data_IF_442773316477
#
_entry.id   IF_442773316477
#
_cell.length_a   1.000
_cell.length_b   1.000
_cell.length_c   1.000
_cell.angle_alpha   90.00
_cell.angle_beta   90.00
_cell.angle_gamma   90.00
#
_symmetry.space_group_name_H-M   'P 1'
#
loop_
_entity.id
_entity.type
_entity.pdbx_description
1 polymer ?
#
# COMPACT_ATOMS: atom_id res chain seq x y z
N UNK A 1 -8.50 -18.75 14.06
CA UNK A 1 -8.93 -17.98 13.30
C UNK A 1 -9.68 -18.63 12.81
N UNK A 2 -9.60 -20.41 12.10
CA UNK A 2 -10.71 -20.65 11.23
C UNK A 2 -11.89 -20.87 11.72
N UNK A 3 -11.77 -21.89 13.19
CA UNK A 3 -13.07 -21.34 13.53
C UNK A 3 -13.91 -20.68 13.86
N UNK A 4 -13.09 -19.01 14.48
CA UNK A 4 -13.71 -17.95 14.50
C UNK A 4 -14.41 -17.41 13.05
N UNK A 5 -14.01 -17.47 11.81
CA UNK A 5 -14.30 -17.28 11.25
C UNK A 5 -15.77 -18.14 10.60
N UNK A 6 -15.88 -19.36 10.98
CA UNK A 6 -16.59 -20.53 10.69
C UNK A 6 -17.77 -20.50 11.46
N UNK A 7 -17.75 -19.62 12.98
CA UNK A 7 -18.91 -19.15 13.72
C UNK A 7 -19.50 -17.96 13.21
N UNK A 8 -18.51 -17.08 13.33
CA UNK A 8 -19.25 -15.90 12.34
C UNK A 8 -19.98 -15.80 11.40
N UNK A 9 -19.68 -16.57 10.62
CA UNK A 9 -20.30 -17.07 9.02
C UNK A 9 -21.92 -17.22 9.19
N UNK A 10 -21.73 -18.70 10.25
CA UNK A 10 -22.66 -19.41 10.79
C UNK A 10 -24.27 -18.24 11.48
N UNK A 11 -23.36 -17.06 12.36
CA UNK A 11 -24.01 -16.65 13.07
C UNK A 11 -24.36 -15.63 12.31
N UNK A 12 -24.06 -15.21 11.87
CA UNK A 12 -23.62 -13.14 11.34
C UNK A 12 -24.06 -13.73 10.05
N UNK A 13 -23.80 -14.29 8.99
CA UNK A 13 -23.93 -13.82 7.83
C UNK A 13 -24.79 -13.92 7.12
N UNK A 14 -25.33 -13.01 5.81
CA UNK A 14 -26.69 -12.81 5.39
C UNK A 14 -26.15 -13.78 4.06
N UNK A 15 -26.98 -14.36 3.33
CA UNK A 15 -26.77 -14.65 1.79
C UNK A 15 -27.32 -14.03 1.08
N UNK A 16 -27.00 -13.43 0.41
CA UNK A 16 -27.65 -12.35 -1.12
C UNK A 16 -26.80 -12.66 -2.09
N UNK A 17 -27.88 -12.95 -3.10
CA UNK A 17 -26.92 -13.15 -4.54
C UNK A 17 -25.89 -14.22 -4.70
N UNK A 18 -25.73 -15.29 -3.73
CA UNK A 18 -24.79 -15.90 -3.43
C UNK A 18 -23.68 -15.54 -2.84
N UNK A 19 -23.08 -14.07 -2.15
CA UNK A 19 -22.35 -13.63 -1.65
C UNK A 19 -22.91 -13.91 0.26
N UNK A 20 -21.94 -14.30 0.33
CA UNK A 20 -21.82 -14.17 2.22
C UNK A 20 -21.52 -12.92 2.93
N UNK A 21 -22.38 -12.04 3.46
CA UNK A 21 -21.64 -10.80 3.70
C UNK A 21 -21.93 -11.03 5.51
N UNK A 22 -21.02 -10.27 6.38
CA UNK A 22 -21.15 -10.56 7.24
C UNK A 22 -21.84 -9.01 7.98
N UNK A 23 -23.26 -9.27 8.37
CA UNK A 23 -23.30 -8.27 9.20
C UNK A 23 -23.40 -8.33 10.54
N UNK A 24 -22.33 -7.39 11.12
CA UNK A 24 -22.14 -7.76 12.32
C UNK A 24 -23.09 -6.33 12.97
N UNK A 25 -23.50 -5.83 14.38
CA UNK A 25 -23.45 -4.73 14.94
C UNK A 25 -22.46 -4.48 15.82
N UNK A 26 -22.58 -2.63 15.54
CA UNK A 26 -21.13 -1.94 15.51
C UNK A 26 -20.18 -2.42 17.04
N UNK A 27 -20.86 -2.85 18.10
CA UNK A 27 -20.06 -3.46 19.46
C UNK A 27 -19.30 -4.89 18.98
N UNK A 28 -19.88 -6.00 17.83
CA UNK A 28 -19.39 -7.08 17.46
C UNK A 28 -18.55 -6.68 16.65
N UNK A 29 -18.54 -5.69 15.64
CA UNK A 29 -17.63 -5.43 14.71
C UNK A 29 -16.39 -4.62 15.12
N UNK A 30 -16.71 -3.49 16.26
CA UNK A 30 -15.38 -3.09 16.89
C UNK A 30 -14.61 -4.25 17.48
N UNK A 31 -15.55 -5.29 18.23
CA UNK A 31 -14.60 -6.24 19.08
C UNK A 31 -13.89 -7.04 18.09
N UNK A 32 -14.38 -7.32 16.93
CA UNK A 32 -13.41 -7.97 15.90
C UNK A 32 -12.02 -7.55 15.32
N UNK A 33 -12.69 -6.47 14.87
CA UNK A 33 -11.55 -5.51 14.56
C UNK A 33 -10.21 -5.42 16.20
N UNK A 34 -10.71 -5.17 16.92
CA UNK A 34 -9.54 -5.07 18.02
C UNK A 34 -8.97 -6.25 18.57
N UNK A 35 -9.72 -7.73 18.47
CA UNK A 35 -9.40 -8.90 19.08
C UNK A 35 -8.39 -9.15 17.59
N UNK A 36 -8.32 -8.58 16.50
CA UNK A 36 -6.87 -8.67 15.26
C UNK A 36 -6.17 -7.72 15.31
N UNK A 37 -6.28 -6.82 15.95
CA UNK A 37 -5.02 -5.47 16.03
C UNK A 37 -4.60 -5.66 16.80
N UNK A 38 -5.26 -6.54 18.10
CA UNK A 38 -4.02 -7.08 19.24
C UNK A 38 -3.79 -8.16 18.85
N UNK A 39 -3.97 -9.08 18.36
CA UNK A 39 -3.06 -9.98 17.71
C UNK A 39 -1.44 -9.64 16.65
N UNK A 40 -2.21 -8.95 15.79
CA UNK A 40 -1.31 -8.13 15.05
C UNK A 40 0.03 -7.72 15.91
N UNK A 41 -0.40 -6.84 17.28
CA UNK A 41 0.13 -5.78 17.90
C UNK A 41 1.11 -7.01 18.59
N UNK A 42 0.98 -7.69 19.57
CA UNK A 42 1.29 -8.93 19.96
C UNK A 42 2.10 -9.79 18.70
N UNK A 43 2.19 -9.98 17.75
CA UNK A 43 3.06 -10.84 16.96
C UNK A 43 2.57 -10.14 15.61
N UNK A 44 3.52 -9.18 15.44
CA UNK A 44 3.78 -8.15 14.03
C UNK A 44 3.90 -9.12 12.49
N UNK A 45 4.25 -10.44 12.95
CA UNK A 45 4.72 -10.95 12.11
C UNK A 45 3.96 -12.81 12.10
N UNK A 46 2.67 -12.52 12.56
CA UNK A 46 1.70 -13.97 12.20
C UNK A 46 0.88 -13.51 11.15
N UNK A 47 1.38 -14.40 10.57
CA UNK A 47 0.23 -14.93 9.11
C UNK A 47 -1.02 -14.74 9.36
N UNK A 48 -1.70 -15.63 10.43
CA UNK A 48 -3.06 -15.82 10.45
C UNK A 48 -3.85 -14.92 10.93
N UNK A 49 -3.24 -14.16 11.86
CA UNK A 49 -3.66 -12.35 12.10
C UNK A 49 -4.04 -11.57 10.96
N UNK A 50 -3.06 -11.12 10.02
CA UNK A 50 -3.29 -10.07 8.99
C UNK A 50 -4.01 -10.99 8.15
N UNK A 51 -4.26 -12.17 7.78
CA UNK A 51 -5.02 -13.25 7.04
C UNK A 51 -6.85 -12.75 7.85
N UNK A 52 -7.01 -12.93 9.07
CA UNK A 52 -8.02 -12.59 9.62
C UNK A 52 -8.13 -11.31 9.39
N UNK A 53 -7.57 -10.43 9.55
CA UNK A 53 -7.82 -9.19 9.30
C UNK A 53 -8.62 -8.76 8.30
N UNK A 54 -7.27 -9.67 6.94
CA UNK A 54 -8.02 -9.12 5.88
C UNK A 54 -9.37 -9.60 5.58
N UNK A 55 -9.06 -11.07 6.05
CA UNK A 55 -10.74 -11.83 5.80
C UNK A 55 -12.15 -10.83 6.24
N UNK A 56 -12.11 -9.85 7.43
CA UNK A 56 -12.87 -9.70 8.08
C UNK A 56 -12.86 -8.15 7.51
N UNK A 57 -11.96 -7.64 6.56
CA UNK A 57 -12.72 -6.25 5.65
C UNK A 57 -13.28 -6.87 4.24
N UNK A 58 -12.69 -8.13 3.85
CA UNK A 58 -13.77 -8.52 2.67
C UNK A 58 -15.35 -8.55 2.98
N UNK A 59 -15.33 -9.44 4.46
CA UNK A 59 -16.98 -9.40 4.34
C UNK A 59 -17.86 -8.89 5.17
N UNK A 60 -17.08 -7.75 5.92
CA UNK A 60 -17.97 -6.47 6.78
C UNK A 60 -18.56 -6.08 5.40
N UNK A 61 -20.12 -5.32 5.39
CA UNK A 61 -20.89 -4.80 4.88
C UNK A 61 -20.26 -3.10 3.95
N UNK A 62 -19.11 -2.99 5.39
CA UNK A 62 -18.97 -1.40 5.30
C UNK A 62 -17.97 -0.87 5.91
N UNK A 63 -16.59 -1.41 5.93
CA UNK A 63 -15.26 -1.51 6.62
C UNK A 63 -14.50 0.08 6.49
N UNK A 64 -14.47 0.54 7.58
CA UNK A 64 -13.71 1.87 7.36
C UNK A 64 -12.11 1.85 6.91
N UNK A 65 -12.34 1.50 5.43
CA UNK A 65 -10.97 1.43 4.84
C UNK A 65 -9.95 2.25 5.42
N UNK A 66 -10.41 4.02 5.29
CA UNK A 66 -9.46 4.92 5.91
C UNK A 66 -8.58 4.36 7.27
N UNK A 67 -9.33 3.79 8.36
CA UNK A 67 -9.00 3.57 9.64
C UNK A 67 -8.01 2.44 8.99
N UNK A 68 -7.85 1.21 8.55
CA UNK A 68 -7.33 0.46 8.11
C UNK A 68 -5.73 1.21 7.36
N UNK A 69 -5.62 2.34 7.13
CA UNK A 69 -4.49 2.97 6.51
C UNK A 69 -3.98 3.81 7.56
N UNK A 70 -4.54 4.19 8.90
CA UNK A 70 -3.93 4.44 9.94
C UNK A 70 -3.51 3.41 10.77
N UNK A 71 -4.03 2.45 10.78
CA UNK A 71 -3.26 1.23 11.31
C UNK A 71 -1.92 0.76 10.83
N UNK A 72 -2.04 0.95 9.63
CA UNK A 72 -0.86 0.40 8.36
C UNK A 72 -0.07 1.72 8.70
N UNK A 73 -0.12 2.48 8.82
CA UNK A 73 0.79 3.81 8.91
C UNK A 73 1.29 3.56 10.71
N UNK A 74 0.58 3.67 11.41
CA UNK A 74 1.21 2.86 13.19
C UNK A 74 1.79 1.74 12.81
N UNK A 75 1.45 0.90 12.37
CA UNK A 75 2.39 -0.44 12.50
C UNK A 75 3.68 -0.36 11.71
N UNK A 76 3.59 0.71 10.60
CA UNK A 76 4.53 0.69 9.59
C UNK A 76 5.57 1.73 10.40
N UNK A 77 5.20 2.17 11.48
CA UNK A 77 6.24 3.45 12.12
C UNK A 77 6.62 2.60 13.49
N UNK A 78 6.53 1.30 14.06
CA UNK A 78 7.37 0.54 15.01
C UNK A 78 8.05 0.05 13.90
N UNK A 79 7.91 -0.66 12.59
CA UNK A 79 8.85 -1.53 11.93
C UNK A 79 8.21 -1.25 10.54
N UNK A 80 8.77 -0.47 9.85
CA UNK A 80 9.13 0.21 9.01
C UNK A 80 9.55 -1.24 7.42
N UNK A 81 10.07 -1.98 7.75
CA UNK A 81 10.28 -3.24 7.14
C UNK A 81 9.33 -4.72 7.43
N UNK A 82 8.28 -3.98 7.93
CA UNK A 82 7.04 -5.67 8.28
C UNK A 82 6.37 -5.38 6.76
N UNK A 83 6.95 -6.49 6.10
CA UNK A 83 6.15 -7.12 4.78
C UNK A 83 4.79 -7.44 4.93
N UNK A 84 4.32 -7.86 6.04
CA UNK A 84 2.81 -8.62 6.59
C UNK A 84 1.86 -6.30 6.38
N UNK A 85 2.72 -6.18 7.06
CA UNK A 85 1.69 -4.56 6.84
C UNK A 85 2.11 -4.09 5.71
N UNK A 86 2.99 -4.17 4.81
CA UNK A 86 3.16 -3.53 3.25
C UNK A 86 2.23 -4.12 2.52
N UNK A 87 2.06 -5.24 2.72
CA UNK A 87 1.13 -6.56 1.88
C UNK A 87 -0.32 -5.99 1.84
N UNK A 88 -0.93 -5.98 3.53
CA UNK A 88 -2.21 -5.41 3.95
C UNK A 88 -2.27 -4.30 3.99
N UNK A 89 -1.35 -3.30 3.50
CA UNK A 89 -1.80 -1.28 3.09
C UNK A 89 -1.89 -2.10 1.60
N UNK A 90 -1.18 -2.86 1.24
CA UNK A 90 -1.43 -3.17 -0.88
C UNK A 90 -2.76 -3.43 -1.11
N UNK A 91 -3.44 -4.47 -0.07
CA UNK A 91 -4.81 -4.75 -0.26
C UNK A 91 -5.54 -3.63 -0.16
N UNK A 92 -5.60 -2.74 0.85
CA UNK A 92 -6.36 -1.73 1.29
C UNK A 92 -6.58 -0.91 0.55
N UNK A 93 -5.25 -0.10 0.09
CA UNK A 93 -4.96 0.65 -1.28
C UNK A 93 -5.83 0.41 -2.45
N UNK A 94 -5.83 -0.71 -2.38
CA UNK A 94 -6.66 -1.60 -3.93
C UNK A 94 -7.85 -1.56 -3.97
N UNK A 95 -8.55 -2.54 -2.31
CA UNK A 95 -9.74 -1.83 -2.13
C UNK A 95 -10.53 -0.94 -1.83
N UNK A 96 -9.84 -0.03 -1.69
CA UNK A 96 -10.44 1.51 -1.94
C UNK A 96 -10.17 2.39 -2.94
N UNK A 97 -9.86 1.54 -4.17
CA UNK A 97 -9.56 2.41 -5.37
C UNK A 97 -8.53 3.52 -5.77
N UNK A 98 -7.62 3.92 -4.62
CA UNK A 98 -6.98 4.62 -4.50
C UNK A 98 -6.05 4.80 -5.63
N UNK A 99 -5.59 6.05 -6.38
CA UNK A 99 -4.57 6.34 -7.44
C UNK A 99 -3.32 5.84 -7.34
N UNK A 100 -2.68 5.51 -7.86
CA UNK A 100 -0.94 5.50 -7.74
C UNK A 100 -0.82 6.85 -7.76
N UNK A 101 -1.09 7.85 -7.59
CA UNK A 101 -0.61 9.34 -7.33
C UNK A 101 -0.55 9.52 -5.57
N UNK A 102 -1.41 9.29 -5.26
CA UNK A 102 -1.59 9.32 -3.50
C UNK A 102 -1.00 8.41 -2.46
N UNK A 103 -0.71 7.15 -3.09
CA UNK A 103 0.40 6.45 -2.81
C UNK A 103 1.69 6.98 -2.56
N UNK A 104 1.56 7.25 -3.75
CA UNK A 104 3.24 8.35 -4.02
C UNK A 104 3.70 8.97 -2.57
N UNK A 105 2.86 9.70 -2.39
CA UNK A 105 3.36 10.85 -1.47
C UNK A 105 3.17 9.93 -0.10
N UNK A 106 2.34 8.56 0.32
CA UNK A 106 2.95 7.95 1.55
C UNK A 106 4.32 7.22 1.19
N UNK A 107 4.56 6.69 -0.14
CA UNK A 107 5.55 6.28 -0.05
C UNK A 107 7.05 7.17 0.17
N UNK A 108 6.26 8.16 -0.71
CA UNK A 108 7.65 9.53 0.03
C UNK A 108 8.42 9.67 1.25
N UNK A 109 7.30 9.73 2.05
CA UNK A 109 7.25 10.14 3.43
C UNK A 109 8.09 9.13 4.52
N UNK A 110 7.11 7.53 4.00
CA UNK A 110 8.40 7.16 4.81
C UNK A 110 9.43 6.39 4.24
N UNK A 111 10.17 7.20 2.98
CA UNK A 111 11.71 7.34 1.97
C UNK A 111 12.21 8.35 3.23
N UNK A 112 11.88 9.39 3.45
CA UNK A 112 11.92 10.51 3.59
C UNK A 112 12.34 10.34 5.58
N UNK A 113 11.46 9.49 5.80
CA UNK A 113 11.85 8.83 7.37
C UNK A 113 12.84 8.03 7.33
N UNK A 114 13.39 7.25 6.33
CA UNK A 114 14.30 6.19 6.52
C UNK A 114 15.09 5.79 5.18
N UNK A 115 15.67 6.62 4.43
CA UNK A 115 16.50 5.87 2.87
C UNK A 115 16.66 4.85 2.93
N UNK A 116 16.93 3.97 3.58
CA UNK A 116 17.08 2.31 4.26
C UNK A 116 16.04 1.73 4.30
N UNK A 117 15.05 2.70 3.74
CA UNK A 117 13.31 1.61 3.96
C UNK A 117 13.45 0.60 2.78
N UNK A 118 14.14 -0.50 2.24
CA UNK A 118 13.93 -0.89 0.80
C UNK A 118 12.40 -1.24 0.32
N UNK A 119 11.26 -1.78 1.18
CA UNK A 119 10.11 -1.93 1.13
C UNK A 119 8.77 -0.77 0.38
N UNK A 120 9.71 0.65 0.86
CA UNK A 120 8.56 2.08 0.33
C UNK A 120 9.29 1.90 -1.05
N UNK A 121 10.53 1.45 -0.93
CA UNK A 121 11.24 1.63 -2.59
C UNK A 121 11.00 0.74 -3.35
N UNK A 122 10.53 -0.43 -3.02
CA UNK A 122 10.06 -1.51 -3.72
C UNK A 122 8.62 -1.40 -4.25
N UNK A 123 8.04 -1.24 -3.62
CA UNK A 123 6.61 -0.61 -3.55
C UNK A 123 6.62 0.89 -4.66
N UNK A 124 7.45 1.91 -4.69
CA UNK A 124 7.16 3.01 -5.10
C UNK A 124 7.19 2.33 -6.82
N UNK A 125 8.82 1.39 -6.98
CA UNK A 125 8.81 0.81 -8.29
C UNK A 125 8.05 0.04 -8.79
N UNK A 126 7.22 -0.72 -8.37
CA UNK A 126 5.91 -1.52 -8.04
C UNK A 126 4.82 -0.23 -9.03
N UNK A 127 4.36 1.00 -8.18
CA UNK A 127 3.63 1.75 -8.70
C UNK A 127 3.80 2.35 -9.95
N UNK A 128 5.13 2.51 -10.24
CA UNK A 128 5.48 3.59 -11.67
C UNK A 128 5.00 3.28 -12.98
N UNK A 129 4.77 1.99 -13.34
CA UNK A 129 4.22 1.61 -14.75
C UNK A 129 2.67 2.60 -14.59
N UNK A 130 1.77 2.05 -13.22
CA UNK A 130 0.52 2.23 -13.48
C UNK A 130 0.32 3.83 -13.40
N UNK A 131 1.29 4.32 -12.08
CA UNK A 131 1.36 5.73 -12.52
C UNK A 131 1.65 6.64 -13.95
N UNK A 132 2.46 6.42 -14.77
CA UNK A 132 2.99 6.02 -16.18
C UNK A 132 2.20 6.41 -16.91
N UNK A 133 1.27 5.51 -16.81
CA UNK A 133 -0.16 4.85 -17.69
C UNK A 133 -1.39 6.44 -17.07
N UNK A 134 -1.25 6.52 -16.21
CA UNK A 134 -2.38 7.47 -15.67
C UNK A 134 -2.06 8.82 -15.90
N UNK A 135 -0.87 9.36 -15.79
CA UNK A 135 -0.16 10.82 -16.52
C UNK A 135 0.10 10.58 -18.01
N UNK A 136 -0.11 9.48 -18.32
CA UNK A 136 0.26 9.58 -20.41
C UNK A 136 -1.45 10.12 -21.15
N UNK A 137 -2.61 8.93 -19.80
CA UNK A 137 -3.99 9.44 -19.90
C UNK A 137 -4.55 10.88 -19.45
N UNK A 138 -3.23 11.58 -19.22
CA UNK A 138 -4.13 13.00 -18.18
C UNK A 138 -4.84 12.59 -17.35
N UNK A 139 -4.14 11.52 -16.68
CA UNK A 139 -5.37 11.53 -15.23
C UNK A 139 -4.44 12.54 -14.00
N UNK A 140 -3.28 12.13 -14.07
CA UNK A 140 -2.22 12.66 -12.75
C UNK A 140 -0.75 13.71 -13.49
N UNK A 141 -0.86 14.76 -13.51
CA UNK A 141 0.19 15.70 -13.97
C UNK A 141 0.13 17.30 -14.55
N UNK A 142 -1.41 17.43 -15.03
CA UNK A 142 -1.26 18.39 -15.71
C UNK A 142 -0.72 18.60 -17.39
N UNK A 143 -0.97 19.77 -17.92
CA UNK A 143 -0.12 19.90 -19.47
C UNK A 143 1.42 20.43 -18.84
N UNK A 144 2.30 18.93 -19.43
CA UNK A 144 3.58 19.04 -19.43
C UNK A 144 3.75 20.55 -19.88
N UNK A 145 4.83 21.15 -19.03
CA UNK A 145 5.66 22.66 -20.07
C UNK A 145 6.14 22.17 -21.03
N UNK A 146 5.46 22.81 -21.95
CA UNK A 146 6.08 22.78 -23.56
C UNK A 146 6.10 21.96 -24.14
N UNK A 147 4.98 20.67 -24.34
CA UNK A 147 4.70 19.61 -24.88
C UNK A 147 5.69 18.30 -24.16
N UNK A 148 6.54 18.49 -23.53
CA UNK A 148 7.04 17.29 -23.17
C UNK A 148 6.23 15.98 -22.81
N UNK A 149 6.45 14.74 -23.37
CA UNK A 149 6.12 13.55 -22.67
C UNK A 149 5.61 13.39 -21.12
N UNK A 150 4.53 13.57 -20.31
CA UNK A 150 4.54 13.56 -19.04
C UNK A 150 5.39 12.46 -18.29
N UNK A 151 5.33 11.37 -19.46
CA UNK A 151 5.89 10.02 -18.63
C UNK A 151 7.54 10.57 -18.66
N UNK A 152 8.62 11.16 -19.35
CA UNK A 152 9.61 11.77 -19.03
C UNK A 152 9.83 13.15 -17.97
N UNK A 153 8.71 13.86 -17.64
CA UNK A 153 8.68 14.81 -16.72
C UNK A 153 8.79 14.02 -15.59
N UNK A 154 7.96 13.10 -15.54
CA UNK A 154 7.81 11.80 -14.25
C UNK A 154 8.90 11.03 -13.76
N UNK A 155 9.78 10.90 -15.17
CA UNK A 155 10.82 10.10 -14.91
C UNK A 155 12.01 11.06 -14.56
N UNK A 156 12.52 12.49 -14.62
CA UNK A 156 13.12 13.04 -14.22
C UNK A 156 12.95 13.61 -12.51
N UNK A 157 11.52 13.50 -12.38
CA UNK A 157 11.05 13.72 -10.96
C UNK A 157 11.57 12.81 -10.04
N UNK A 158 11.52 11.64 -10.49
CA UNK A 158 11.92 10.37 -9.64
C UNK A 158 13.41 10.69 -9.53
N UNK A 159 14.06 10.74 -10.76
CA UNK A 159 15.73 10.94 -10.49
C UNK A 159 16.37 11.70 -10.04
N UNK A 160 15.73 13.24 -9.76
CA UNK A 160 16.41 14.16 -9.15
C UNK A 160 15.68 14.14 -7.68
N UNK A 161 14.70 13.07 -7.16
CA UNK A 161 14.47 12.39 -6.01
C UNK A 161 15.84 11.48 -5.56
N UNK A 162 16.06 10.98 -6.41
CA UNK A 162 17.08 9.96 -6.07
C UNK A 162 18.50 10.48 -6.46
N UNK A 163 18.72 11.02 -6.78
CA UNK A 163 19.68 12.40 -6.77
C UNK A 163 20.11 12.88 -4.89
N UNK A 164 19.09 13.47 -4.88
CA UNK A 164 19.24 14.30 -3.81
C UNK A 164 19.50 13.34 -2.58
N UNK A 165 18.80 11.86 -2.35
CA UNK A 165 18.79 11.02 -1.67
C UNK A 165 20.68 10.28 -1.57
N UNK A 166 21.32 9.90 -3.21
CA UNK A 166 22.22 9.57 -3.16
C UNK A 166 23.64 10.43 -2.61
N UNK A 167 23.11 11.46 -2.83
CA UNK A 167 24.19 12.98 -2.41
C UNK A 167 24.10 13.13 -0.57
N UNK A 168 23.27 12.83 0.00
CA UNK A 168 22.95 12.46 1.09
C UNK A 168 23.54 11.41 2.16
N UNK A 169 23.32 10.39 1.23
CA UNK A 169 23.59 8.73 1.56
C UNK A 169 24.20 7.97 0.88
N UNK A 170 25.26 8.27 0.41
CA UNK A 170 25.72 7.33 -0.87
C UNK A 170 25.89 5.97 -0.74
N UNK A 171 26.04 5.42 1.03
CA UNK A 171 26.33 3.85 1.09
C UNK A 171 24.80 3.25 1.22
N UNK A 172 23.78 3.94 0.95
CA UNK A 172 22.29 3.47 1.05
C UNK A 172 21.90 2.54 -0.65
N UNK A 173 21.77 1.53 0.07
CA UNK A 173 22.05 0.44 -1.14
C UNK A 173 20.72 0.47 -1.73
N UNK A 174 19.31 1.02 -0.94
CA UNK A 174 17.69 0.64 -1.50
C UNK A 174 17.83 1.91 -2.77
N UNK A 175 19.00 2.83 -2.68
CA UNK A 175 18.38 3.99 -3.63
C UNK A 175 18.86 3.40 -4.95
N UNK A 176 19.66 3.02 -4.72
CA UNK A 176 20.81 2.55 -5.87
C UNK A 176 19.89 1.44 -6.02
N UNK A 177 19.20 0.66 -5.79
CA UNK A 177 18.13 -0.41 -6.39
C UNK A 177 17.02 0.26 -7.31
N UNK A 178 16.77 1.20 -6.40
CA UNK A 178 15.74 1.95 -7.04
C UNK A 178 16.10 2.86 -8.86
N UNK A 179 17.28 3.26 -8.50
CA UNK A 179 17.73 3.80 -9.30
C UNK A 179 17.93 3.04 -11.10
N UNK A 180 18.65 1.48 -10.71
CA UNK A 180 18.88 0.50 -11.45
C UNK A 180 17.09 0.40 -11.73
N UNK A 181 16.20 0.27 -11.26
CA UNK A 181 14.80 0.35 -11.67
C UNK A 181 14.15 1.04 -12.35
N UNK A 182 14.77 2.45 -12.36
CA UNK A 182 13.91 3.61 -13.13
C UNK A 182 14.90 3.60 -14.63
N UNK A 183 16.23 3.41 -14.43
CA UNK A 183 16.89 3.41 -15.86
C UNK A 183 16.48 1.75 -16.78
N UNK A 184 15.77 1.19 -15.90
CA UNK A 184 15.95 -0.44 -16.48
C UNK A 184 14.03 0.42 -17.49
N UNK A 185 13.24 0.91 -16.75
CA UNK A 185 12.08 1.05 -16.90
C UNK A 185 12.43 2.35 -18.39
N UNK A 186 13.07 3.33 -17.88
CA UNK A 186 13.41 3.90 -18.71
C UNK A 186 13.63 3.67 -19.97
N UNK A 187 14.31 2.80 -20.54
CA UNK A 187 15.45 2.01 -21.93
C UNK A 187 13.32 1.28 -22.43
N UNK A 188 12.68 1.19 -21.50
CA UNK A 188 11.50 0.21 -21.72
C UNK A 188 10.64 1.43 -22.76
N UNK A 189 10.39 3.06 -22.19
CA UNK A 189 10.03 3.80 -22.93
C UNK A 189 10.42 4.31 -24.48
N UNK A 190 12.01 3.61 -24.55
CA UNK A 190 12.64 3.79 -25.96
C UNK A 190 11.77 2.85 -27.36
N UNK A 191 11.05 2.19 -26.87
CA UNK A 191 10.87 0.92 -27.84
C UNK A 191 8.99 1.09 -27.92
#
# INVERSE_FOLDING_TARGET
WNYRREILLEVYSKEENGVRTLTLEEDQRAGELQLTQDGIGRNPKSYPAWHQRQWLIIHLDSPDLSQELDLCALFLQRDGRNFHCWNYRQFIVNKMGRTPAEEMEFLTSKIDENFSNYSAWHYRARLLPGLAHSVAKGGAGGPSPGGEDPRVTLLRRELDHVEQIVFTEPDDQSVWWYLRHLLAWARGLEG
#
